data_IF_034011096144
#
_entry.id   IF_034011096144
#
_cell.length_a   1.000
_cell.length_b   1.000
_cell.length_c   1.000
_cell.angle_alpha   90.00
_cell.angle_beta   90.00
_cell.angle_gamma   90.00
#
_symmetry.space_group_name_H-M   'P 1'
#
loop_
_entity.id
_entity.type
_entity.pdbx_description
1 polymer ?
#
# COMPACT_ATOMS: atom_id res chain seq x y z
N UNK A 1 27.25 26.16 42.88
CA UNK A 1 27.17 26.23 41.69
C UNK A 1 26.61 25.52 40.78
N UNK A 2 25.93 26.15 39.97
CA UNK A 2 24.48 25.12 39.79
C UNK A 2 24.50 23.96 39.24
N UNK A 3 23.96 23.21 39.64
CA UNK A 3 23.31 21.60 38.65
C UNK A 3 22.08 22.31 37.33
N UNK A 4 22.88 22.53 36.37
CA UNK A 4 22.02 22.20 35.46
C UNK A 4 21.27 20.92 34.90
N UNK A 5 20.10 21.45 35.64
CA UNK A 5 18.79 20.27 35.58
C UNK A 5 18.55 20.01 33.58
N UNK A 6 19.31 19.40 33.42
CA UNK A 6 18.74 19.23 31.62
C UNK A 6 17.68 18.42 31.98
N UNK A 7 16.27 19.28 32.31
CA UNK A 7 14.94 18.83 31.62
C UNK A 7 14.85 18.50 30.69
N UNK A 8 14.79 17.04 30.31
CA UNK A 8 14.55 16.39 29.42
C UNK A 8 12.87 16.52 28.98
N UNK A 9 12.72 17.25 28.21
CA UNK A 9 10.80 17.96 28.32
C UNK A 9 10.71 16.15 27.58
N UNK A 10 10.09 15.22 28.90
CA UNK A 10 9.12 13.99 28.55
C UNK A 10 8.30 14.00 27.80
N UNK A 11 8.45 13.53 26.00
CA UNK A 11 7.71 13.82 25.60
C UNK A 11 5.90 13.22 26.20
N UNK A 12 5.28 13.21 26.34
CA UNK A 12 3.46 12.67 26.53
C UNK A 12 3.62 11.38 26.10
N UNK A 13 4.08 10.66 26.67
CA UNK A 13 3.76 8.55 26.42
C UNK A 13 2.82 8.58 25.88
N UNK A 14 2.97 8.46 23.71
CA UNK A 14 2.09 8.39 23.07
C UNK A 14 2.00 9.12 21.91
N UNK A 15 2.28 10.18 22.20
CA UNK A 15 3.16 11.27 20.85
C UNK A 15 3.79 10.88 20.15
N UNK A 16 4.72 10.26 20.35
CA UNK A 16 6.01 9.66 19.49
C UNK A 16 5.50 8.58 19.40
N UNK A 17 4.62 7.75 19.24
CA UNK A 17 3.93 6.56 18.65
C UNK A 17 2.71 7.05 17.91
N UNK A 18 1.88 8.43 17.56
CA UNK A 18 1.28 9.09 17.05
C UNK A 18 2.01 9.75 16.20
N UNK A 19 2.47 10.24 16.14
CA UNK A 19 4.07 11.07 15.34
C UNK A 19 4.49 9.99 14.36
N UNK A 20 5.08 8.67 14.59
CA UNK A 20 5.40 7.97 13.86
C UNK A 20 4.53 6.84 12.95
N UNK A 21 3.50 6.73 13.64
CA UNK A 21 2.38 6.35 12.71
C UNK A 21 1.93 7.14 11.20
N UNK A 22 1.65 8.69 11.99
CA UNK A 22 1.09 9.50 11.23
C UNK A 22 2.58 9.30 9.96
N UNK A 23 3.82 9.51 10.05
CA UNK A 23 5.17 9.45 9.16
C UNK A 23 4.98 8.49 8.54
N UNK A 24 4.38 6.92 8.94
CA UNK A 24 3.87 6.17 8.26
C UNK A 24 3.33 6.12 6.99
N UNK A 25 1.84 6.64 7.22
CA UNK A 25 0.55 6.73 7.09
C UNK A 25 1.47 7.58 5.78
N UNK A 26 1.84 8.82 5.88
CA UNK A 26 2.33 9.63 4.60
C UNK A 26 3.37 8.51 4.15
N UNK A 27 4.41 8.28 4.48
CA UNK A 27 5.16 7.12 3.33
C UNK A 27 4.29 5.78 2.78
N UNK A 28 3.78 5.24 3.37
CA UNK A 28 2.66 4.59 3.00
C UNK A 28 1.83 4.65 1.78
N UNK A 29 1.72 6.27 1.67
CA UNK A 29 0.66 6.95 0.70
C UNK A 29 1.68 7.40 -0.49
N UNK A 30 2.83 7.76 -0.31
CA UNK A 30 3.68 8.01 -1.65
C UNK A 30 4.29 6.37 -2.20
N UNK A 31 4.45 5.88 -1.49
CA UNK A 31 5.59 4.39 -2.20
C UNK A 31 4.49 3.05 -1.18
N UNK A 32 3.92 2.53 -2.70
CA UNK A 32 2.86 1.62 -2.28
C UNK A 32 3.78 -0.02 -1.76
N UNK A 33 5.28 0.05 -1.68
CA UNK A 33 5.77 -0.70 -1.13
C UNK A 33 6.09 -0.56 0.62
N UNK A 34 5.56 0.78 1.22
CA UNK A 34 6.23 1.11 1.74
C UNK A 34 5.53 0.47 3.11
N UNK A 35 4.60 -0.39 3.48
CA UNK A 35 4.21 -1.95 4.60
C UNK A 35 5.65 -2.16 4.38
N UNK A 36 5.59 -2.85 3.02
CA UNK A 36 6.72 -3.89 3.10
C UNK A 36 8.47 -3.55 2.96
N UNK A 37 8.54 -2.09 2.71
CA UNK A 37 9.63 -1.86 3.47
C UNK A 37 10.20 -1.20 4.98
N UNK A 38 8.83 -0.44 5.78
CA UNK A 38 9.22 -0.48 7.02
C UNK A 38 8.90 -1.67 7.90
N UNK A 39 8.98 -2.62 7.07
CA UNK A 39 9.00 -4.63 8.39
C UNK A 39 10.21 -4.67 8.14
N UNK A 40 10.82 -4.08 7.29
CA UNK A 40 12.68 -5.16 7.32
C UNK A 40 13.34 -4.00 8.06
N UNK A 41 12.95 -2.74 8.61
CA UNK A 41 14.13 -1.79 9.38
C UNK A 41 13.85 -2.12 10.53
N UNK A 42 13.40 -2.63 11.17
CA UNK A 42 13.57 -3.35 12.59
C UNK A 42 12.25 -4.12 13.16
N UNK A 43 12.56 -5.09 14.23
CA UNK A 43 11.14 -5.92 14.84
C UNK A 43 10.21 -4.78 15.62
N UNK A 44 11.05 -3.21 16.21
CA UNK A 44 9.74 -3.13 16.87
C UNK A 44 8.78 -2.35 15.83
N UNK A 45 9.31 -1.37 14.46
CA UNK A 45 8.72 -1.16 13.40
C UNK A 45 7.77 -2.22 12.61
N UNK A 46 8.36 -3.49 12.48
CA UNK A 46 7.15 -4.80 11.90
C UNK A 46 6.26 -4.79 13.17
N UNK A 47 6.32 -5.30 14.17
CA UNK A 47 5.07 -5.09 15.04
C UNK A 47 4.05 -3.81 14.91
N UNK A 48 4.41 -2.36 14.59
CA UNK A 48 3.98 -1.51 14.71
C UNK A 48 3.28 -1.77 13.60
N UNK A 49 3.60 -2.20 12.20
CA UNK A 49 3.34 -1.85 10.74
C UNK A 49 2.31 -3.31 10.46
N UNK A 50 2.49 -4.46 11.06
CA UNK A 50 1.67 -5.39 10.72
C UNK A 50 0.77 -5.27 12.12
N UNK A 51 0.70 -4.72 12.68
CA UNK A 51 -0.60 -4.52 14.16
C UNK A 51 -1.54 -3.43 13.60
N UNK A 52 -1.62 -2.39 12.35
CA UNK A 52 -2.43 -1.73 11.94
C UNK A 52 -2.51 -1.54 10.44
N UNK A 53 -4.04 -2.45 9.93
CA UNK A 53 -4.22 -3.01 9.11
C UNK A 53 -4.23 -1.40 7.97
N UNK A 54 -4.74 -0.19 8.57
CA UNK A 54 -4.95 0.83 7.55
C UNK A 54 -3.68 1.08 6.79
N UNK A 55 -2.35 0.76 6.93
CA UNK A 55 -1.37 0.35 6.01
C UNK A 55 -1.27 -0.37 4.81
N UNK A 56 -2.12 -1.70 5.12
CA UNK A 56 -2.17 -2.29 4.00
C UNK A 56 -3.45 -2.76 2.89
N UNK A 57 -3.98 -1.34 2.80
CA UNK A 57 -5.15 -0.57 1.90
C UNK A 57 -5.01 -0.19 0.68
N UNK A 58 -3.95 -0.17 0.59
CA UNK A 58 -3.10 0.45 -0.70
C UNK A 58 -2.40 -1.05 -1.16
N UNK A 59 -3.55 -2.01 -2.45
CA UNK A 59 -3.11 -2.68 -3.56
C UNK A 59 -2.29 -2.14 -4.58
N UNK A 60 -1.17 -2.41 -5.42
CA UNK A 60 -0.84 -2.21 -6.78
C UNK A 60 -0.53 -3.60 -7.06
N UNK A 61 -1.17 -3.73 -8.51
CA UNK A 61 -1.38 -4.82 -9.02
C UNK A 61 -0.59 -4.44 -10.19
N UNK A 62 0.87 -4.96 -10.19
CA UNK A 62 1.42 -4.74 -11.44
C UNK A 62 2.03 -6.30 -11.59
N UNK A 63 1.92 -6.77 -13.06
CA UNK A 63 2.47 -7.89 -13.67
C UNK A 63 3.66 -7.98 -14.17
N UNK A 64 4.44 -6.60 -14.31
CA UNK A 64 5.49 -6.37 -14.47
C UNK A 64 6.71 -6.75 -13.33
N UNK A 65 6.49 -7.22 -11.77
CA UNK A 65 6.58 -7.39 -10.96
C UNK A 65 6.99 -8.96 -10.31
N UNK A 66 7.97 -9.94 -10.50
CA UNK A 66 7.50 -11.22 -9.97
C UNK A 66 6.38 -12.07 -8.80
N UNK A 67 6.54 -10.90 -7.59
CA UNK A 67 5.99 -11.00 -6.81
C UNK A 67 4.56 -10.25 -6.14
N UNK A 68 4.11 -9.67 -7.15
CA UNK A 68 3.02 -8.98 -6.95
C UNK A 68 1.96 -9.52 -6.77
N UNK A 69 1.67 -10.64 -7.20
CA UNK A 69 0.03 -11.27 -6.39
C UNK A 69 0.30 -11.63 -4.61
N UNK A 70 1.59 -12.11 -4.15
CA UNK A 70 1.90 -12.29 -3.04
C UNK A 70 1.77 -10.96 -2.35
N UNK A 71 2.38 -9.89 -2.82
CA UNK A 71 2.06 -8.54 -1.95
C UNK A 71 0.94 -8.20 -1.75
N UNK A 72 -0.23 -8.83 -2.99
CA UNK A 72 -1.38 -7.91 -3.02
C UNK A 72 -2.42 -9.17 -1.89
N UNK A 73 -2.08 -10.40 -1.92
CA UNK A 73 -2.32 -11.47 -1.32
C UNK A 73 -2.27 -11.00 0.30
N UNK A 74 -1.41 -10.33 0.70
CA UNK A 74 -0.74 -10.27 1.95
C UNK A 74 -1.23 -9.31 2.08
N UNK A 75 -1.43 -7.94 1.73
CA UNK A 75 -1.69 -6.66 1.66
C UNK A 75 -3.30 -6.98 2.14
N UNK A 76 -4.03 -7.64 1.17
CA UNK A 76 -5.54 -7.59 1.47
C UNK A 76 -5.74 -8.99 2.46
N UNK A 77 -4.79 -9.43 2.86
CA UNK A 77 -5.29 -10.43 4.64
C UNK A 77 -4.48 -9.49 5.83
N UNK A 78 -3.51 -8.54 5.57
CA UNK A 78 -3.64 -7.33 6.52
C UNK A 78 -4.27 -6.43 6.66
N UNK A 79 -5.38 -5.85 5.85
CA UNK A 79 -5.61 -5.19 5.98
C UNK A 79 -7.08 -4.89 6.31
N UNK A 80 -6.98 -6.65 6.29
CA UNK A 80 -8.84 -7.32 7.14
C UNK A 80 -9.82 -6.84 6.17
N UNK A 81 -10.53 -6.34 7.29
CA UNK A 81 -12.33 -6.10 6.68
C UNK A 81 -12.21 -4.75 6.18
N UNK A 82 -11.32 -3.95 5.93
CA UNK A 82 -10.88 -2.59 5.64
C UNK A 82 -11.39 -2.33 4.12
N UNK A 83 -11.76 -1.32 3.67
CA UNK A 83 -12.03 -1.37 2.43
C UNK A 83 -10.36 -1.43 1.59
N UNK A 84 -10.39 -1.89 0.81
CA UNK A 84 -8.86 -1.50 -0.34
C UNK A 84 -9.14 -0.73 -1.59
N UNK A 85 -7.77 -0.14 -2.11
CA UNK A 85 -7.49 1.00 -2.66
C UNK A 85 -6.83 0.11 -3.60
N UNK A 86 -7.18 0.23 -5.44
CA UNK A 86 -6.34 -0.61 -5.95
C UNK A 86 -6.49 -0.06 -6.82
N UNK A 87 -4.47 -0.14 -7.31
CA UNK A 87 -4.02 0.57 -8.54
C UNK A 87 -3.64 -0.80 -9.43
N UNK A 88 -4.21 -0.69 -10.60
CA UNK A 88 -3.78 -1.54 -11.28
C UNK A 88 -3.15 -0.88 -12.85
N UNK A 89 -1.70 -1.67 -12.85
CA UNK A 89 -1.02 -1.02 -13.83
C UNK A 89 -1.48 -1.81 -15.53
N UNK A 90 -1.19 -0.51 -16.03
CA UNK A 90 -1.82 -1.53 -17.61
C UNK A 90 -0.82 -1.70 -18.48
N UNK A 91 -0.41 -2.61 -19.41
CA UNK A 91 -1.87 -3.42 -20.07
C UNK A 91 -1.25 -4.68 -18.79
N UNK A 92 -2.52 -5.41 -18.26
CA UNK A 92 -2.71 -6.38 -17.14
C UNK A 92 -3.35 -7.63 -18.61
N UNK A 93 -2.32 -8.32 -18.59
CA UNK A 93 -2.67 -9.68 -19.96
C UNK A 93 -2.70 -11.05 -18.73
N UNK A 94 -2.52 -11.45 -17.43
CA UNK A 94 -2.56 -12.30 -16.55
C UNK A 94 -4.05 -12.94 -16.55
N UNK A 95 -4.34 -13.81 -16.86
CA UNK A 95 -5.76 -14.74 -16.11
C UNK A 95 -5.90 -14.66 -14.66
N UNK A 96 -4.77 -14.52 -13.95
CA UNK A 96 -4.40 -15.06 -12.57
C UNK A 96 -6.10 -13.67 -11.98
N UNK A 97 -7.07 -14.68 -11.54
CA UNK A 97 -7.76 -14.15 -10.68
C UNK A 97 -7.47 -13.04 -9.42
N UNK A 98 -8.14 -12.23 -9.64
CA UNK A 98 -8.33 -10.67 -8.58
C UNK A 98 -9.30 -10.90 -7.47
N UNK A 99 -10.03 -11.71 -7.70
CA UNK A 99 -11.66 -11.52 -7.26
C UNK A 99 -11.86 -11.32 -6.08
N UNK A 100 -11.04 -11.38 -5.41
CA UNK A 100 -10.53 -11.72 -3.77
C UNK A 100 -10.50 -10.20 -3.37
N UNK A 101 -9.76 -9.52 -3.93
CA UNK A 101 -9.59 -8.25 -3.98
C UNK A 101 -10.65 -7.65 -4.71
N UNK A 102 -10.93 -7.38 -5.75
CA UNK A 102 -12.16 -6.34 -6.06
C UNK A 102 -13.45 -6.81 -5.12
N UNK A 103 -13.91 -7.71 -4.32
CA UNK A 103 -14.73 -7.75 -3.61
C UNK A 103 -14.84 -6.57 -2.48
N UNK A 104 -13.73 -6.32 -2.23
CA UNK A 104 -13.52 -4.90 -1.26
C UNK A 104 -12.82 -4.02 -1.47
N UNK A 105 -12.86 -3.37 -2.91
CA UNK A 105 -12.54 -2.44 -3.95
C UNK A 105 -13.16 -1.24 -3.66
N UNK A 106 -12.91 -0.29 -3.29
CA UNK A 106 -13.66 0.91 -3.45
C UNK A 106 -13.29 1.78 -4.50
N UNK A 107 -12.14 1.66 -4.57
CA UNK A 107 -11.39 2.33 -5.66
C UNK A 107 -10.28 1.90 -6.20
N UNK A 108 -10.71 1.88 -8.01
CA UNK A 108 -9.84 1.12 -8.67
C UNK A 108 -9.31 2.56 -9.84
N UNK A 109 -7.84 2.38 -9.56
CA UNK A 109 -6.85 3.25 -10.01
C UNK A 109 -6.69 2.63 -11.30
N UNK A 110 -6.15 2.69 -12.81
CA UNK A 110 -5.40 2.38 -13.71
C UNK A 110 -4.54 3.40 -14.09
N UNK A 111 -3.12 2.57 -13.86
CA UNK A 111 -2.12 3.40 -13.66
C UNK A 111 -0.94 2.76 -15.55
N UNK A 112 -0.75 3.33 -16.51
CA UNK A 112 -0.39 3.22 -17.62
C UNK A 112 1.14 3.08 -17.86
N UNK A 113 1.43 1.88 -17.68
CA UNK A 113 3.15 1.53 -17.65
C UNK A 113 3.83 2.01 -18.44
N UNK A 114 5.41 2.31 -18.45
CA UNK A 114 6.36 3.21 -18.89
C UNK A 114 6.52 2.69 -20.35
N UNK A 115 5.91 1.53 -20.41
CA UNK A 115 6.03 0.47 -21.95
C UNK A 115 5.17 1.07 -22.92
N UNK A 116 3.82 1.53 -22.58
CA UNK A 116 3.11 1.90 -23.69
C UNK A 116 3.23 3.29 -23.87
N UNK A 117 3.49 3.91 -24.90
CA UNK A 117 3.47 4.83 -25.65
C UNK A 117 2.25 5.32 -25.63
N UNK A 118 1.74 6.89 -25.62
CA UNK A 118 0.71 7.30 -25.56
C UNK A 118 -0.16 7.28 -26.13
N UNK A 119 0.37 6.99 -27.31
CA UNK A 119 -0.95 6.98 -28.94
C UNK A 119 -1.14 6.11 -28.77
N UNK A 120 -1.14 4.70 -28.36
CA UNK A 120 -1.95 3.51 -28.60
C UNK A 120 -2.76 3.04 -27.90
N UNK A 121 -3.00 4.59 -26.71
CA UNK A 121 -4.30 4.65 -25.73
C UNK A 121 -5.70 4.27 -26.32
N UNK A 122 -6.00 4.49 -27.71
CA UNK A 122 -6.94 4.10 -28.31
C UNK A 122 -7.68 3.10 -28.35
N UNK A 123 -6.64 2.25 -28.47
CA UNK A 123 -6.70 0.93 -28.84
C UNK A 123 -7.56 -0.08 -27.46
N UNK A 124 -7.14 0.77 -26.33
CA UNK A 124 -7.15 0.06 -25.15
C UNK A 124 -8.68 0.20 -24.80
N UNK A 125 -9.89 0.67 -25.56
CA UNK A 125 -11.13 0.85 -25.52
C UNK A 125 -11.52 -0.20 -26.06
N UNK A 126 -11.69 -1.67 -25.75
CA UNK A 126 -12.17 -2.39 -25.69
C UNK A 126 -12.49 -3.05 -24.64
N UNK A 127 -13.84 -3.50 -24.54
CA UNK A 127 -14.57 -3.67 -23.27
C UNK A 127 -13.48 -5.06 -22.41
N UNK A 128 -13.01 -4.25 -21.13
CA UNK A 128 -13.01 -5.02 -19.87
C UNK A 128 -14.02 -6.05 -19.36
N UNK A 129 -13.94 -7.17 -20.26
CA UNK A 129 -15.39 -7.75 -19.82
C UNK A 129 -14.95 -8.71 -18.50
N UNK A 130 -13.86 -8.60 -17.88
CA UNK A 130 -13.42 -9.26 -16.75
C UNK A 130 -13.95 -8.49 -15.14
N UNK A 131 -13.78 -7.20 -15.18
CA UNK A 131 -14.33 -6.71 -13.97
C UNK A 131 -15.73 -6.39 -14.05
N UNK A 132 -16.56 -7.00 -14.27
CA UNK A 132 -18.04 -6.90 -13.62
C UNK A 132 -17.88 -6.83 -12.46
N UNK A 133 -18.32 -6.21 -11.72
CA UNK A 133 -18.81 -5.44 -10.28
C UNK A 133 -20.62 -6.31 -10.37
#
# INVERSE_FOLDING_TARGET
MESSAQRTRSLIPGLVDDVVHEMFLQFVAIDWNGPFTLILVSTAWRSVVISKPRFWTWIMVDETEPDWKMRADVGAHLSRNLPLQIVLKIPFISDVSVMDLTSRCTTLIYEVGPAFPRDDAKLLVAPIRYLAI
#
